data_IF_292189736399
#
_entry.id   IF_292189736399
#
_cell.length_a   1.000
_cell.length_b   1.000
_cell.length_c   1.000
_cell.angle_alpha   90.00
_cell.angle_beta   90.00
_cell.angle_gamma   90.00
#
_symmetry.space_group_name_H-M   'P 1'
#
loop_
_entity.id
_entity.type
_entity.pdbx_description
1 polymer ?
#
# COMPACT_ATOMS: atom_id res chain seq x y z
N UNK A 1 -12.11 -26.60 -26.54
CA UNK A 1 -12.29 -25.80 -25.63
C UNK A 1 -10.55 -24.42 -25.13
N UNK A 2 -11.06 -23.49 -25.01
CA UNK A 2 -9.81 -22.75 -25.16
C UNK A 2 -9.40 -22.29 -23.91
N UNK A 3 -8.88 -23.29 -22.96
CA UNK A 3 -8.49 -23.84 -21.83
C UNK A 3 -6.84 -22.52 -22.20
N UNK A 4 -5.99 -22.31 -22.76
CA UNK A 4 -4.96 -21.23 -22.88
C UNK A 4 -5.46 -19.87 -22.59
N UNK A 5 -7.13 -19.47 -23.48
CA UNK A 5 -7.16 -17.70 -23.14
C UNK A 5 -8.06 -18.30 -21.47
N UNK A 6 -8.38 -19.26 -20.92
CA UNK A 6 -8.80 -19.19 -19.58
C UNK A 6 -7.62 -18.71 -18.64
N UNK A 7 -6.96 -19.22 -19.17
CA UNK A 7 -5.56 -19.55 -18.10
C UNK A 7 -4.72 -17.73 -18.39
N UNK A 8 -4.55 -17.21 -19.83
CA UNK A 8 -4.26 -15.85 -19.95
C UNK A 8 -5.38 -15.16 -18.67
N UNK A 9 -6.67 -14.98 -18.66
CA UNK A 9 -7.27 -14.13 -18.07
C UNK A 9 -7.11 -14.03 -16.57
N UNK A 10 -6.93 -15.59 -15.94
CA UNK A 10 -7.27 -16.01 -14.44
C UNK A 10 -5.55 -15.43 -14.07
N UNK A 11 -4.34 -14.98 -15.17
CA UNK A 11 -2.98 -14.62 -14.78
C UNK A 11 -3.15 -13.11 -14.57
N UNK A 12 -4.39 -12.56 -16.00
CA UNK A 12 -4.12 -11.07 -15.65
C UNK A 12 -4.99 -10.54 -14.45
N UNK A 13 -6.25 -10.93 -14.51
CA UNK A 13 -6.86 -10.40 -12.82
C UNK A 13 -6.58 -11.12 -11.72
N UNK A 14 -5.42 -11.89 -11.47
CA UNK A 14 -4.52 -12.33 -10.49
C UNK A 14 -3.49 -10.52 -10.30
N UNK A 15 -2.97 -10.33 -11.41
CA UNK A 15 -1.73 -9.06 -11.64
C UNK A 15 -2.77 -7.89 -11.22
N UNK A 16 -4.07 -7.43 -11.40
CA UNK A 16 -4.66 -6.44 -11.04
C UNK A 16 -5.22 -7.09 -9.80
N UNK A 17 -5.33 -7.39 -9.16
CA UNK A 17 -5.82 -8.27 -8.13
C UNK A 17 -4.34 -7.17 -7.28
N UNK A 18 -3.26 -7.89 -7.34
CA UNK A 18 -2.03 -7.36 -6.67
C UNK A 18 -2.04 -5.92 -6.86
N UNK A 19 -1.77 -5.68 -7.79
CA UNK A 19 -1.42 -4.19 -8.25
C UNK A 19 -2.95 -3.58 -7.43
N UNK A 20 -4.01 -3.49 -7.19
CA UNK A 20 -4.89 -2.55 -6.54
C UNK A 20 -4.38 -2.68 -5.03
N UNK A 21 -4.27 -3.88 -4.34
CA UNK A 21 -3.89 -4.31 -3.00
C UNK A 21 -2.78 -3.02 -3.15
N UNK A 22 -1.42 -3.30 -3.31
CA UNK A 22 -0.63 -2.58 -3.54
C UNK A 22 -0.59 -1.09 -3.57
N UNK A 23 -1.60 -0.40 -4.93
CA UNK A 23 -1.84 1.01 -5.29
C UNK A 23 -2.60 1.49 -3.55
N UNK A 24 -3.74 0.74 -3.29
CA UNK A 24 -4.26 0.77 -1.91
C UNK A 24 -4.12 0.61 -0.72
N UNK A 25 -2.55 0.11 -0.34
CA UNK A 25 -1.86 0.38 0.54
C UNK A 25 -1.17 1.28 0.78
N UNK A 26 -0.81 1.75 -0.56
CA UNK A 26 0.02 3.01 -1.25
C UNK A 26 -0.50 4.39 -0.19
N UNK A 27 -1.83 4.33 -0.91
CA UNK A 27 -2.49 5.58 -0.08
C UNK A 27 -3.33 5.44 1.37
N UNK A 28 -3.32 3.95 2.05
CA UNK A 28 -3.60 4.20 3.13
C UNK A 28 -1.88 4.28 4.44
N UNK A 29 -1.16 4.16 3.39
CA UNK A 29 0.14 4.72 4.43
C UNK A 29 0.46 5.88 4.42
N UNK A 30 0.10 6.34 3.17
CA UNK A 30 0.33 8.28 3.19
C UNK A 30 -0.95 8.52 4.13
N UNK A 31 -2.03 8.27 3.81
CA UNK A 31 -2.88 8.63 5.09
C UNK A 31 -2.23 8.30 6.05
N UNK A 32 -1.81 7.54 6.82
CA UNK A 32 -1.30 7.14 8.34
C UNK A 32 -0.42 7.68 8.38
N UNK A 33 0.69 7.79 7.71
CA UNK A 33 1.79 9.20 7.78
C UNK A 33 1.41 10.61 7.88
N UNK A 34 0.10 10.95 7.30
CA UNK A 34 0.08 12.28 6.99
C UNK A 34 -0.59 12.33 8.47
N UNK A 35 -1.85 11.40 9.07
CA UNK A 35 -2.56 11.56 10.19
C UNK A 35 -2.15 11.21 11.32
N UNK A 36 -0.76 10.53 11.45
CA UNK A 36 -0.15 10.59 12.25
C UNK A 36 0.69 11.60 12.82
N UNK A 37 1.54 12.46 11.80
CA UNK A 37 2.08 13.82 11.79
C UNK A 37 1.08 14.88 12.09
N UNK A 38 0.02 14.96 11.56
CA UNK A 38 -0.69 16.08 12.04
C UNK A 38 -1.34 15.77 13.22
N UNK A 39 -1.47 14.35 14.09
CA UNK A 39 -2.19 14.20 15.47
C UNK A 39 -1.46 14.34 16.60
N UNK A 40 -0.26 13.75 16.34
CA UNK A 40 0.80 13.87 17.05
C UNK A 40 1.72 15.02 17.08
N UNK A 41 1.84 16.11 17.86
CA UNK A 41 3.10 17.19 17.80
C UNK A 41 4.08 16.76 17.49
N UNK A 42 4.94 17.18 16.77
CA UNK A 42 6.15 16.88 16.74
C UNK A 42 7.06 16.58 17.99
N UNK A 43 6.67 15.28 18.74
CA UNK A 43 7.42 14.92 19.49
C UNK A 43 8.98 14.66 19.15
N UNK A 44 9.72 15.99 19.38
CA UNK A 44 10.83 15.81 19.14
C UNK A 44 11.39 14.78 19.63
N UNK A 45 12.21 14.29 18.39
CA UNK A 45 13.67 14.38 17.99
C UNK A 45 14.42 14.73 19.33
N UNK A 46 13.76 14.03 20.44
CA UNK A 46 14.64 13.95 21.40
C UNK A 46 16.10 13.50 21.30
N UNK A 47 16.79 13.93 20.01
CA UNK A 47 18.28 14.52 20.82
C UNK A 47 18.26 15.04 22.69
N UNK A 48 18.12 13.78 23.18
CA UNK A 48 18.73 13.90 24.58
C UNK A 48 19.79 12.54 24.66
N UNK A 49 21.40 12.81 24.17
CA UNK A 49 21.91 12.79 24.73
C UNK A 49 22.16 12.01 26.36
N UNK A 50 22.48 10.49 26.65
CA UNK A 50 23.08 10.04 27.73
C UNK A 50 24.00 8.72 27.12
#
# INVERSE_FOLDING_TARGET
MNYPVLIGVIILVTILIVYLIKRNQKDKKEFEEEVIQSELPPEKDDKENL
#
